data_IF_587884513434
#
_entry.id   IF_587884513434
#
_cell.length_a   1.000
_cell.length_b   1.000
_cell.length_c   1.000
_cell.angle_alpha   90.00
_cell.angle_beta   90.00
_cell.angle_gamma   90.00
#
_symmetry.space_group_name_H-M   'P 1'
#
loop_
_entity.id
_entity.type
_entity.pdbx_description
1 polymer ?
#
# COMPACT_ATOMS: atom_id res chain seq x y z
N UNK A 1 12.51 30.10 -18.11
CA UNK A 1 12.82 28.72 -18.54
C UNK A 1 12.89 27.78 -17.15
N UNK A 2 13.91 28.34 -16.55
CA UNK A 2 13.92 27.47 -15.42
C UNK A 2 12.56 27.34 -14.02
N UNK A 3 12.13 28.57 -14.13
CA UNK A 3 10.97 28.51 -13.22
C UNK A 3 9.72 27.63 -13.65
N UNK A 4 10.05 27.59 -14.98
CA UNK A 4 8.76 26.98 -15.52
C UNK A 4 9.12 25.47 -15.03
N UNK A 5 10.08 25.16 -15.65
CA UNK A 5 10.87 23.87 -15.26
C UNK A 5 10.17 23.20 -13.80
N UNK A 6 10.93 24.03 -12.77
CA UNK A 6 10.62 23.72 -11.62
C UNK A 6 8.93 23.53 -11.31
N UNK A 7 8.47 24.22 -11.98
CA UNK A 7 6.92 24.52 -11.47
C UNK A 7 6.00 22.94 -12.26
N UNK A 8 6.77 22.45 -13.55
CA UNK A 8 6.45 21.25 -13.98
C UNK A 8 6.77 20.33 -13.03
N UNK A 9 7.80 19.95 -12.93
CA UNK A 9 8.63 19.12 -11.73
C UNK A 9 7.51 19.34 -10.38
N UNK A 10 7.50 19.94 -9.62
CA UNK A 10 6.41 19.98 -8.59
C UNK A 10 4.86 19.39 -9.03
N UNK A 11 4.31 20.07 -10.23
CA UNK A 11 3.07 19.46 -10.58
C UNK A 11 3.07 18.17 -10.88
N UNK A 12 3.88 17.54 -11.45
CA UNK A 12 4.40 16.05 -11.39
C UNK A 12 4.59 15.09 -10.77
N UNK A 13 4.94 16.10 -9.04
CA UNK A 13 5.71 14.89 -8.09
C UNK A 13 4.17 14.69 -7.54
N UNK A 14 3.25 16.24 -7.49
CA UNK A 14 1.93 15.80 -6.64
C UNK A 14 1.11 14.91 -7.25
N UNK A 15 1.43 15.19 -8.74
CA UNK A 15 0.02 14.11 -9.19
C UNK A 15 0.69 12.26 -9.19
N UNK A 16 1.83 12.20 -9.13
CA UNK A 16 2.28 11.00 -9.06
C UNK A 16 1.81 10.38 -7.63
N UNK A 17 2.56 11.35 -6.59
CA UNK A 17 1.57 10.72 -5.16
C UNK A 17 0.13 10.78 -5.19
N UNK A 18 -0.69 11.61 -5.67
CA UNK A 18 -1.88 11.74 -5.79
C UNK A 18 -2.26 9.97 -6.34
N UNK A 19 -1.98 9.67 -7.57
CA UNK A 19 -1.66 8.63 -8.38
C UNK A 19 -1.88 7.33 -7.21
N UNK A 20 -0.52 7.17 -6.66
CA UNK A 20 -0.51 6.23 -5.59
C UNK A 20 -1.13 6.21 -4.17
N UNK A 21 -1.73 7.04 -4.31
CA UNK A 21 -2.74 7.55 -2.79
C UNK A 21 -4.12 6.48 -4.10
N UNK A 22 -4.14 6.99 -4.97
CA UNK A 22 -5.78 6.41 -5.21
C UNK A 22 -5.26 4.71 -5.49
N UNK A 23 -4.21 4.32 -6.39
CA UNK A 23 -4.30 3.12 -6.05
C UNK A 23 -4.18 2.31 -5.00
N UNK A 24 -3.64 2.77 -3.78
CA UNK A 24 -3.44 2.13 -2.56
C UNK A 24 -5.38 2.40 -2.17
N UNK A 25 -5.63 3.55 -2.31
CA UNK A 25 -7.42 3.32 -1.80
C UNK A 25 -8.30 2.01 -2.67
N UNK A 26 -7.90 1.87 -3.96
CA UNK A 26 -8.64 1.02 -5.04
C UNK A 26 -8.40 -0.68 -4.27
N UNK A 27 -6.58 -0.54 -4.07
CA UNK A 27 -6.43 -1.91 -4.11
C UNK A 27 -6.36 -2.54 -2.26
N UNK A 28 -6.97 -1.57 -1.15
CA UNK A 28 -7.04 -1.89 -0.17
C UNK A 28 -8.23 -1.87 0.36
N UNK A 29 -9.78 -1.81 -0.58
CA UNK A 29 -10.71 -1.60 -0.23
C UNK A 29 -11.16 -3.06 -1.42
N UNK A 30 -12.48 -3.84 -1.37
CA UNK A 30 -13.07 -4.49 -1.83
C UNK A 30 -14.36 -3.63 -3.11
N UNK A 31 -14.76 -2.95 -1.96
CA UNK A 31 -16.07 -1.99 -2.29
C UNK A 31 -15.59 -1.03 -3.80
N UNK A 32 -16.74 -0.46 -4.44
CA UNK A 32 -16.34 0.22 -5.08
C UNK A 32 -16.12 2.04 -4.64
N UNK A 33 -15.46 2.82 -5.16
CA UNK A 33 -15.31 4.16 -4.34
C UNK A 33 -16.10 5.15 -5.45
N UNK A 34 -16.77 5.89 -5.24
CA UNK A 34 -17.34 6.83 -6.01
C UNK A 34 -16.04 7.92 -6.04
N UNK A 35 -16.23 8.85 -7.43
CA UNK A 35 -15.06 9.44 -7.37
C UNK A 35 -15.07 10.79 -7.12
N UNK A 36 -16.31 11.20 -6.20
CA UNK A 36 -16.76 12.21 -4.99
C UNK A 36 -16.17 12.01 -3.96
N UNK A 37 -15.79 10.65 -3.79
CA UNK A 37 -15.21 10.13 -1.92
C UNK A 37 -13.68 9.88 -2.48
N UNK A 38 -13.04 9.78 -3.89
CA UNK A 38 -11.66 10.23 -4.00
C UNK A 38 -11.50 11.53 -3.53
N UNK A 39 -12.34 12.20 -4.55
CA UNK A 39 -12.11 13.60 -4.39
C UNK A 39 -12.01 14.29 -3.12
N UNK A 40 -12.96 13.80 -2.15
CA UNK A 40 -13.05 14.88 -1.00
C UNK A 40 -11.73 14.00 0.23
N UNK A 41 -11.33 12.65 -0.24
CA UNK A 41 -10.44 12.37 0.75
C UNK A 41 -8.87 12.71 0.27
N UNK A 42 -8.63 13.93 -0.70
CA UNK A 42 -7.45 13.60 -1.75
C UNK A 42 -7.67 15.44 -1.78
N UNK A 43 -8.80 15.92 -1.18
CA UNK A 43 -8.78 17.45 -1.62
C UNK A 43 -8.40 17.86 -2.51
N UNK A 44 -9.04 17.21 -3.44
CA UNK A 44 -8.94 17.63 -5.13
C UNK A 44 -10.46 17.69 -5.78
N UNK A 45 -10.81 18.64 -7.11
CA UNK A 45 -12.01 18.32 -7.89
C UNK A 45 -11.69 17.02 -8.14
N UNK A 46 -13.12 16.69 -8.56
CA UNK A 46 -13.71 15.35 -9.20
C UNK A 46 -13.01 14.99 -10.66
N UNK A 47 -12.95 16.35 -11.49
CA UNK A 47 -12.15 16.27 -12.84
C UNK A 47 -10.74 15.53 -12.49
N UNK A 48 -9.89 16.49 -11.53
CA UNK A 48 -8.62 15.93 -11.14
C UNK A 48 -8.52 13.97 -11.05
N UNK A 49 -9.54 13.85 -9.90
CA UNK A 49 -9.87 12.39 -10.23
C UNK A 49 -10.01 11.71 -11.38
N UNK A 50 -10.82 12.23 -12.53
CA UNK A 50 -11.19 11.47 -13.18
C UNK A 50 -10.06 11.30 -14.75
N UNK A 51 -9.33 12.24 -14.24
CA UNK A 51 -7.91 12.48 -15.45
C UNK A 51 -6.44 11.33 -14.50
N UNK A 52 -6.91 11.42 -13.02
CA UNK A 52 -5.49 10.86 -12.44
C UNK A 52 -5.45 9.24 -12.42
N UNK A 53 -7.23 9.33 -12.75
CA UNK A 53 -7.49 7.33 -13.03
C UNK A 53 -7.32 7.09 -14.33
N UNK A 54 -7.72 8.07 -15.24
CA UNK A 54 -7.20 7.63 -16.80
C UNK A 54 -5.51 7.30 -16.88
N UNK A 55 -4.64 8.20 -16.11
CA UNK A 55 -3.44 8.10 -16.25
C UNK A 55 -2.86 6.97 -14.85
N UNK A 56 -3.68 6.69 -13.97
CA UNK A 56 -3.20 5.45 -13.29
C UNK A 56 -3.47 4.13 -13.96
N UNK A 57 -4.72 4.22 -14.81
CA UNK A 57 -5.31 3.07 -15.44
C UNK A 57 -3.90 3.04 -16.71
N UNK A 58 -3.40 3.93 -17.12
CA UNK A 58 -3.11 3.54 -18.72
C UNK A 58 -0.97 3.36 -18.12
N UNK A 59 -0.62 4.07 -17.26
CA UNK A 59 0.70 4.27 -16.57
C UNK A 59 1.17 3.22 -15.12
N UNK A 60 0.19 2.96 -14.38
CA UNK A 60 0.62 2.39 -13.44
C UNK A 60 -0.25 1.12 -13.19
N UNK A 61 -1.12 0.52 -13.83
CA UNK A 61 -2.08 -0.06 -13.29
C UNK A 61 -0.90 -1.43 -14.11
N UNK A 62 -0.64 -2.50 -13.11
CA UNK A 62 0.30 -3.67 -13.65
C UNK A 62 -0.98 -5.36 -14.38
N UNK A 63 -0.56 -5.45 -14.98
CA UNK A 63 -0.74 -6.44 -16.33
C UNK A 63 -1.33 -7.54 -15.04
N UNK A 64 -2.80 -7.85 -15.29
CA UNK A 64 -3.55 -8.88 -14.47
C UNK A 64 -4.27 -8.15 -13.72
N UNK A 65 -4.43 -6.65 -13.13
CA UNK A 65 -5.15 -6.20 -12.70
C UNK A 65 -6.06 -5.05 -13.76
N UNK A 66 -7.40 -4.89 -13.38
CA UNK A 66 -8.43 -4.27 -14.47
C UNK A 66 -8.88 -3.21 -13.07
N UNK A 67 -9.06 -2.03 -13.49
CA UNK A 67 -9.95 -1.20 -13.47
C UNK A 67 -11.36 -0.85 -13.75
N UNK A 68 -12.01 -1.21 -13.13
CA UNK A 68 -13.37 -1.17 -13.18
C UNK A 68 -14.22 0.30 -12.94
N UNK A 69 -15.04 0.28 -13.73
CA UNK A 69 -15.96 1.91 -13.53
C UNK A 69 -17.61 1.37 -13.88
N UNK A 70 -18.28 1.78 -13.06
CA UNK A 70 -19.50 1.55 -13.15
C UNK A 70 -20.49 2.72 -12.54
N UNK A 71 -21.45 3.26 -13.81
CA UNK A 71 -22.38 4.64 -13.19
C UNK A 71 -23.00 4.57 -11.80
N UNK A 72 -22.95 5.13 -10.97
CA UNK A 72 -23.77 5.40 -9.70
C UNK A 72 -22.91 4.07 -8.63
N UNK A 73 -22.37 3.20 -9.06
CA UNK A 73 -21.26 2.26 -7.80
C UNK A 73 -20.08 3.29 -7.66
N UNK A 74 -19.27 3.48 -8.63
CA UNK A 74 -18.23 3.91 -8.81
C UNK A 74 -16.58 3.37 -9.58
N UNK A 75 -15.63 3.51 -8.35
CA UNK A 75 -14.48 2.73 -9.29
C UNK A 75 -13.53 1.20 -8.22
N UNK A 76 -13.46 0.35 -8.75
CA UNK A 76 -12.71 -0.47 -7.80
C UNK A 76 -11.61 -1.35 -9.27
N UNK A 77 -10.40 -1.97 -8.36
CA UNK A 77 -9.81 -2.82 -9.16
C UNK A 77 -10.21 -4.14 -8.55
N UNK A 78 -10.05 -5.37 -9.72
CA UNK A 78 -9.99 -6.36 -9.83
C UNK A 78 -8.75 -6.87 -10.41
N UNK A 79 -8.56 -8.25 -10.03
CA UNK A 79 -7.33 -9.17 -10.22
C UNK A 79 -7.11 -10.54 -9.47
N UNK A 80 -6.12 -11.16 -9.37
CA UNK A 80 -5.63 -11.98 -8.76
C UNK A 80 -5.16 -11.33 -7.24
N UNK A 81 -5.68 -12.03 -5.98
CA UNK A 81 -5.45 -11.23 -4.81
C UNK A 81 -4.05 -11.32 -4.46
N UNK A 82 -3.09 -12.11 -5.10
CA UNK A 82 -1.81 -12.20 -4.91
C UNK A 82 -0.76 -11.13 -5.35
N UNK A 83 -1.37 -10.76 -6.89
CA UNK A 83 -1.12 -9.50 -7.19
C UNK A 83 -1.55 -8.03 -6.56
N UNK A 84 -2.32 -8.07 -6.45
CA UNK A 84 -2.88 -7.39 -5.47
C UNK A 84 -2.32 -7.06 -4.30
N UNK A 85 -1.89 -8.03 -3.50
CA UNK A 85 -0.80 -7.82 -2.05
C UNK A 85 0.27 -7.38 -2.60
N UNK A 86 1.23 -7.99 -3.63
CA UNK A 86 2.46 -7.64 -4.05
C UNK A 86 2.64 -6.74 -4.87
N UNK A 87 1.38 -5.77 -5.33
CA UNK A 87 1.59 -4.57 -5.95
C UNK A 87 1.37 -3.06 -4.73
N UNK A 88 0.27 -3.35 -3.57
CA UNK A 88 0.44 -2.96 -2.53
C UNK A 88 2.14 -2.54 -1.49
N UNK A 89 2.59 -4.02 -1.46
CA UNK A 89 3.74 -4.05 -0.83
C UNK A 89 5.06 -3.23 -1.59
N UNK A 90 4.97 -3.19 -3.04
CA UNK A 90 5.65 -2.77 -3.84
C UNK A 90 5.58 -1.12 -3.42
N UNK A 91 4.63 -0.39 -3.21
CA UNK A 91 4.35 0.67 -3.37
C UNK A 91 4.90 1.08 -1.89
N UNK A 92 4.38 0.21 -0.34
CA UNK A 92 4.67 0.73 0.46
C UNK A 92 5.79 0.54 1.01
N UNK A 93 7.13 -0.53 -0.01
CA UNK A 93 7.85 -0.79 0.38
C UNK A 93 9.22 0.61 0.08
N UNK A 94 8.32 1.08 -1.46
CA UNK A 94 9.05 2.46 -1.46
C UNK A 94 9.40 4.01 -0.90
N UNK A 95 8.28 3.72 -0.16
CA UNK A 95 7.91 4.82 0.99
C UNK A 95 9.61 4.90 2.44
N UNK A 96 10.39 3.36 2.04
CA UNK A 96 11.57 3.14 3.11
C UNK A 96 13.07 3.75 2.25
N UNK A 97 13.39 4.42 3.12
CA UNK A 97 14.66 4.83 2.73
C UNK A 97 15.71 3.76 4.14
N UNK A 98 17.07 3.83 3.66
CA UNK A 98 17.87 3.17 4.41
C UNK A 98 17.71 3.68 6.29
N UNK A 99 17.83 4.49 6.19
CA UNK A 99 17.79 5.66 7.59
C UNK A 99 15.77 5.23 8.00
N UNK A 100 14.95 4.65 7.77
CA UNK A 100 13.90 4.70 8.18
C UNK A 100 13.78 3.21 8.77
N UNK A 101 14.39 2.11 8.06
CA UNK A 101 14.33 0.62 8.63
C UNK A 101 15.77 1.01 9.51
N UNK A 102 16.46 1.67 9.43
CA UNK A 102 17.00 1.69 10.93
C UNK A 102 16.45 2.10 12.31
N UNK A 103 15.32 3.15 11.70
CA UNK A 103 14.98 4.16 13.03
C UNK A 103 13.33 3.12 13.50
N UNK A 104 12.85 2.62 12.47
CA UNK A 104 12.21 1.80 12.36
C UNK A 104 12.54 0.05 13.43
N UNK A 105 13.88 -0.23 13.28
CA UNK A 105 14.70 -0.53 14.33
C UNK A 105 14.79 -0.23 15.41
N UNK A 106 14.90 0.56 15.76
CA UNK A 106 14.89 1.19 17.26
C UNK A 106 13.59 1.12 17.75
N UNK A 107 12.84 1.76 16.79
CA UNK A 107 11.27 1.68 17.45
C UNK A 107 10.77 0.00 17.85
N UNK A 108 10.89 -1.05 16.97
CA UNK A 108 11.26 -2.51 17.88
C UNK A 108 12.12 -3.18 18.82
N UNK A 109 12.66 -1.98 19.08
CA UNK A 109 13.84 -2.43 20.51
C UNK A 109 12.81 -1.47 21.44
N UNK A 110 12.39 -0.14 21.37
CA UNK A 110 12.45 0.69 22.12
C UNK A 110 10.74 0.80 22.38
N UNK A 111 10.14 0.59 21.68
CA UNK A 111 8.73 0.76 21.27
C UNK A 111 8.27 2.34 20.65
N UNK A 112 7.39 2.58 20.50
CA UNK A 112 6.88 3.61 19.73
C UNK A 112 6.04 3.38 18.63
N UNK A 113 5.52 4.64 17.89
CA UNK A 113 4.54 4.29 16.74
C UNK A 113 5.19 5.02 15.96
N UNK A 114 4.56 4.45 14.34
CA UNK A 114 4.94 5.47 13.33
C UNK A 114 3.79 6.39 12.35
N UNK A 115 4.58 7.21 11.72
CA UNK A 115 3.54 7.85 11.16
C UNK A 115 3.98 7.59 9.36
N UNK A 116 4.67 6.11 9.05
CA UNK A 116 5.42 6.03 7.32
C UNK A 116 3.81 6.08 6.45
N UNK A 117 3.20 5.68 7.01
CA UNK A 117 1.85 5.57 6.24
C UNK A 117 0.63 6.81 6.28
N UNK A 118 0.83 7.44 6.91
CA UNK A 118 -0.54 8.24 7.19
C UNK A 118 -0.50 9.32 6.09
N UNK A 119 0.08 9.48 5.09
CA UNK A 119 -0.54 9.80 3.69
C UNK A 119 -1.48 8.47 3.23
N UNK A 120 -1.67 7.53 3.57
CA UNK A 120 -2.43 6.43 3.09
C UNK A 120 -4.09 6.40 4.18
N UNK A 121 -3.64 7.59 4.72
CA UNK A 121 -4.85 7.30 5.93
C UNK A 121 -6.59 7.85 5.41
N UNK A 122 -6.58 8.68 4.14
CA UNK A 122 -7.83 8.98 3.53
C UNK A 122 -8.79 7.93 2.66
N UNK A 123 -7.91 6.55 2.99
CA UNK A 123 -8.74 4.97 2.68
C UNK A 123 -9.49 4.68 3.89
N UNK A 124 -10.15 3.91 3.62
CA UNK A 124 -11.34 3.08 4.52
C UNK A 124 -10.52 1.83 5.21
N UNK A 125 -9.77 1.79 5.30
CA UNK A 125 -8.96 1.18 5.65
C UNK A 125 -7.37 1.86 6.26
N UNK A 126 -7.43 1.74 8.05
CA UNK A 126 -6.25 2.05 8.47
C UNK A 126 -4.96 1.73 8.31
N UNK A 127 -4.49 1.50 7.22
CA UNK A 127 -3.29 1.21 7.17
C UNK A 127 -2.08 1.20 8.12
N UNK A 128 -1.98 2.48 8.69
CA UNK A 128 -1.01 2.83 9.48
C UNK A 128 -1.46 2.60 11.30
N UNK A 129 -2.45 2.11 11.44
CA UNK A 129 -2.86 1.62 12.11
C UNK A 129 -2.24 0.31 12.51
N UNK A 130 -3.09 -0.41 11.70
CA UNK A 130 -2.26 -1.79 11.46
C UNK A 130 -1.26 -2.51 11.35
N UNK A 131 -0.43 -1.14 10.79
CA UNK A 131 1.21 -1.33 10.72
C UNK A 131 1.60 -1.25 12.34
N UNK A 132 1.09 -0.34 13.19
CA UNK A 132 1.47 0.20 14.09
C UNK A 132 1.50 -1.12 15.44
N UNK A 133 0.13 -1.55 15.09
CA UNK A 133 -0.41 -2.98 15.97
C UNK A 133 0.04 -4.51 15.93
N UNK A 134 0.86 -4.43 14.76
CA UNK A 134 2.11 -5.74 13.56
C UNK A 134 3.55 -4.84 14.46
N UNK A 135 3.68 -3.87 14.20
CA UNK A 135 5.18 -3.23 15.10
C UNK A 135 4.56 -4.06 16.76
N UNK A 136 4.07 -3.30 17.40
CA UNK A 136 3.80 -3.75 18.84
C UNK A 136 3.72 -5.33 19.10
N UNK A 137 3.22 -6.24 17.86
CA UNK A 137 2.93 -7.81 18.15
C UNK A 137 3.99 -8.00 18.25
N UNK A 138 4.90 -8.03 17.01
CA UNK A 138 6.49 -8.42 16.35
C UNK A 138 7.68 -8.07 17.29
N UNK A 139 7.43 -6.98 18.47
CA UNK A 139 7.97 -6.18 19.50
C UNK A 139 8.10 -7.50 20.47
N UNK A 140 6.91 -8.02 20.69
CA UNK A 140 7.24 -9.22 21.42
C UNK A 140 7.09 -10.15 21.13
N UNK A 141 7.01 -10.95 20.32
CA UNK A 141 7.82 -11.83 19.60
C UNK A 141 8.73 -12.39 19.80
N UNK A 142 9.58 -11.00 19.36
CA UNK A 142 11.26 -10.37 19.40
C UNK A 142 11.66 -10.68 20.81
N UNK A 143 11.14 -10.33 21.54
CA UNK A 143 11.84 -10.25 22.81
C UNK A 143 12.15 -11.72 23.44
N UNK A 144 11.97 -12.62 22.43
CA UNK A 144 11.74 -13.98 22.80
C UNK A 144 13.42 -15.09 22.09
N UNK A 145 13.51 -14.05 20.70
CA UNK A 145 14.71 -14.36 19.88
C UNK A 145 15.31 -13.62 19.68
N UNK A 146 17.04 -14.07 19.00
CA UNK A 146 18.35 -13.09 19.31
C UNK A 146 18.23 -12.27 18.05
N UNK A 147 17.79 -11.18 18.13
CA UNK A 147 17.80 -10.00 17.38
C UNK A 147 18.66 -9.55 16.43
N UNK A 148 20.34 -10.17 16.90
CA UNK A 148 21.24 -9.70 16.65
C UNK A 148 21.15 -10.66 15.13
N UNK A 149 20.70 -11.58 14.77
CA UNK A 149 20.85 -12.48 13.16
C UNK A 149 19.95 -12.14 12.14
N UNK A 150 19.19 -11.11 13.01
CA UNK A 150 17.86 -10.67 12.00
C UNK A 150 18.54 -9.80 10.88
N UNK A 151 18.43 -9.65 9.43
CA UNK A 151 18.59 -9.17 8.42
C UNK A 151 17.50 -8.00 8.70
N UNK A 152 17.71 -6.70 8.67
CA UNK A 152 16.77 -5.61 9.01
C UNK A 152 15.89 -5.11 7.93
N UNK A 153 16.17 -5.24 6.76
CA UNK A 153 15.45 -5.33 5.65
C UNK A 153 14.35 -6.45 5.37
N UNK A 154 14.87 -7.80 5.41
CA UNK A 154 14.11 -8.95 5.61
C UNK A 154 12.63 -8.53 6.71
N UNK A 155 13.32 -7.98 7.76
CA UNK A 155 12.19 -7.71 9.19
C UNK A 155 10.87 -6.98 8.82
N UNK A 156 11.71 -5.96 7.84
CA UNK A 156 10.37 -5.36 7.09
C UNK A 156 10.00 -5.42 6.20
N UNK A 157 10.48 -6.14 5.51
CA UNK A 157 9.13 -6.91 4.48
C UNK A 157 8.11 -7.91 5.11
N UNK A 158 8.52 -8.59 6.23
CA UNK A 158 7.36 -9.37 6.85
C UNK A 158 6.38 -8.36 7.46
N UNK A 159 6.55 -7.25 7.92
CA UNK A 159 6.03 -6.35 8.93
C UNK A 159 5.22 -5.84 8.12
N UNK A 160 5.59 -5.16 6.77
CA UNK A 160 4.83 -4.93 5.52
C UNK A 160 3.81 -5.89 5.12
N UNK A 161 4.05 -7.10 4.89
CA UNK A 161 3.34 -8.77 4.04
C UNK A 161 2.33 -8.62 5.14
N UNK A 162 2.71 -8.92 6.73
CA UNK A 162 1.69 -8.92 7.52
C UNK A 162 0.81 -7.82 8.24
N UNK A 163 0.88 -6.82 8.09
CA UNK A 163 0.33 -5.03 7.73
C UNK A 163 -0.76 -5.62 6.26
N UNK A 164 -0.25 -6.04 5.43
CA UNK A 164 -1.01 -6.02 3.73
C UNK A 164 -2.37 -6.67 4.35
N UNK A 165 -1.37 -8.51 4.50
CA UNK A 165 -2.57 -9.57 5.11
C UNK A 165 -3.18 -9.25 6.02
N UNK A 166 -3.56 -8.78 7.00
CA UNK A 166 -4.29 -8.38 8.26
C UNK A 166 -5.46 -7.07 7.73
N UNK A 167 -4.71 -5.94 6.57
CA UNK A 167 -5.74 -4.79 6.44
C UNK A 167 -6.64 -5.91 4.92
N UNK A 168 -6.31 -6.95 3.93
CA UNK A 168 -6.84 -7.34 3.56
C UNK A 168 -7.75 -8.66 3.74
N UNK A 169 -7.21 -9.43 4.67
CA UNK A 169 -8.17 -10.40 5.65
C UNK A 169 -9.62 -9.51 6.20
N UNK A 170 -9.35 -8.36 6.79
CA UNK A 170 -10.83 -7.52 7.38
C UNK A 170 -11.71 -7.42 6.23
N UNK A 171 -10.88 -6.82 4.91
CA UNK A 171 -11.88 -7.47 4.19
C UNK A 171 -12.22 -8.54 3.29
N UNK A 172 -12.07 -9.73 3.78
CA UNK A 172 -12.33 -10.93 3.50
C UNK A 172 -11.81 -11.21 2.21
N UNK A 173 -10.51 -10.82 1.47
CA UNK A 173 -9.76 -10.65 0.44
C UNK A 173 -9.12 -12.12 1.17
N UNK A 174 -9.20 -12.96 0.75
CA UNK A 174 -8.69 -14.69 1.05
C UNK A 174 -7.63 -14.76 -0.53
N UNK A 175 -6.61 -15.33 -0.27
CA UNK A 175 -5.62 -15.80 -1.22
C UNK A 175 -6.41 -17.39 -1.12
N UNK A 176 -6.87 -17.67 -2.17
CA UNK A 176 -7.32 -19.27 -2.59
C UNK A 176 -6.05 -20.09 -2.20
N UNK A 177 -6.27 -21.38 -1.44
CA UNK A 177 -5.07 -22.62 -1.35
C UNK A 177 -4.34 -22.43 -2.30
N UNK A 178 -3.06 -22.11 -1.84
CA UNK A 178 -1.97 -22.79 -2.70
C UNK A 178 -2.21 -24.42 -2.55
N UNK A 179 -2.16 -24.76 -3.56
CA UNK A 179 -1.74 -26.27 -3.76
C UNK A 179 -0.23 -26.04 -3.95
N UNK A 180 -0.09 -26.48 -3.15
CA UNK A 180 1.46 -27.43 -2.70
C UNK A 180 1.51 -28.20 -4.23
N UNK A 181 2.53 -27.70 -5.22
CA UNK A 181 2.72 -28.73 -5.94
C UNK A 181 3.20 -29.76 -5.81
N UNK A 182 2.62 -31.10 -5.27
CA UNK A 182 4.29 -32.14 -4.34
C UNK A 182 4.93 -32.11 -5.63
N UNK A 183 6.22 -31.88 -4.89
CA UNK A 183 7.38 -32.66 -5.85
C UNK A 183 7.02 -33.83 -6.13
N UNK A 184 6.85 -34.38 -7.53
CA UNK A 184 6.67 -35.69 -8.33
C UNK A 184 8.18 -35.75 -7.67
N UNK A 185 8.78 -36.72 -6.95
CA UNK A 185 9.67 -37.63 -6.96
C UNK A 185 10.07 -38.34 -8.40
N UNK A 186 11.47 -37.55 -8.81
CA UNK A 186 11.77 -38.55 -9.64
C UNK A 186 12.75 -39.48 -9.70
#
# INVERSE_FOLDING_TARGET
SELMDVNRFEIFADQSLRIKRLLIMLLVTKEAITGMKMANALDVSKDTIMNDLDVLENNFLKEGLTLNRQARKGFWITGEERLVRLTIEEILQKEFTDYDIYKLMSLLLNGGETEYFEMYSATATPIQEVFNQVIIRMRHLLEFENLEKLNYAELLNILIRVTIATVRLRKEATIGRYQLVAEQEL
#
